data_IF_678862100588
#
_entry.id   IF_678862100588
#
_cell.length_a   1.000
_cell.length_b   1.000
_cell.length_c   1.000
_cell.angle_alpha   90.00
_cell.angle_beta   90.00
_cell.angle_gamma   90.00
#
_symmetry.space_group_name_H-M   'P 1'
#
loop_
_entity.id
_entity.type
_entity.pdbx_description
1 polymer ?
#
# COMPACT_ATOMS: atom_id res chain seq x y z
N UNK A 1 -5.95 18.43 -47.74
CA UNK A 1 -5.08 18.76 -46.45
C UNK A 1 -5.50 18.87 -44.98
N UNK A 2 -6.70 18.90 -44.90
CA UNK A 2 -7.80 19.41 -43.77
C UNK A 2 -7.44 17.32 -42.96
N UNK A 3 -7.23 16.35 -43.60
CA UNK A 3 -7.61 15.07 -42.96
C UNK A 3 -6.36 14.96 -42.58
N UNK A 4 -4.82 15.26 -43.37
CA UNK A 4 -3.61 15.27 -42.40
C UNK A 4 -3.47 15.52 -41.08
N UNK A 5 -3.88 17.46 -41.15
CA UNK A 5 -4.02 18.19 -40.18
C UNK A 5 -4.78 17.38 -38.58
N UNK A 6 -5.98 16.84 -39.25
CA UNK A 6 -6.86 16.14 -38.08
C UNK A 6 -6.36 14.78 -37.81
N UNK A 7 -5.49 14.26 -38.28
CA UNK A 7 -4.38 12.87 -38.10
C UNK A 7 -3.31 13.05 -37.27
N UNK A 8 -2.81 14.33 -37.38
CA UNK A 8 -1.51 15.00 -36.47
C UNK A 8 -2.00 15.16 -35.29
N UNK A 9 -3.36 16.31 -35.67
CA UNK A 9 -3.89 16.80 -33.98
C UNK A 9 -4.03 15.91 -33.16
N UNK A 10 -4.98 14.77 -33.41
CA UNK A 10 -5.22 13.73 -32.56
C UNK A 10 -4.16 12.99 -32.20
N UNK A 11 -3.01 12.49 -32.94
CA UNK A 11 -1.55 12.26 -32.34
C UNK A 11 -1.17 12.68 -31.28
N UNK A 12 -0.94 14.14 -31.24
CA UNK A 12 -0.37 14.86 -30.73
C UNK A 12 -1.20 14.93 -29.32
N UNK A 13 -2.73 15.24 -29.78
CA UNK A 13 -3.62 15.06 -27.98
C UNK A 13 -3.07 13.55 -27.60
N UNK A 14 -3.36 12.15 -28.00
CA UNK A 14 -3.07 10.84 -27.18
C UNK A 14 -1.32 11.42 -26.56
N UNK A 15 -0.07 11.56 -27.74
CA UNK A 15 0.49 12.00 -26.73
C UNK A 15 0.85 12.70 -25.22
N UNK A 16 0.00 13.33 -25.50
CA UNK A 16 -0.25 14.41 -24.05
C UNK A 16 -1.25 13.79 -23.12
N UNK A 17 -1.65 12.52 -23.25
CA UNK A 17 -2.32 12.27 -22.21
C UNK A 17 -1.61 11.67 -21.09
N UNK A 18 -1.29 12.56 -20.62
CA UNK A 18 -0.96 11.76 -18.62
C UNK A 18 -1.27 10.94 -18.42
N UNK A 19 -0.63 9.67 -18.27
CA UNK A 19 -0.63 8.35 -17.74
C UNK A 19 -0.10 8.75 -16.39
N UNK A 20 -0.83 8.58 -15.10
CA UNK A 20 -0.32 8.32 -13.93
C UNK A 20 -0.34 7.27 -13.61
N UNK A 21 0.99 6.84 -13.04
CA UNK A 21 1.65 5.63 -12.84
C UNK A 21 1.37 5.70 -11.54
N UNK A 22 0.81 6.31 -9.98
CA UNK A 22 0.62 6.63 -9.02
C UNK A 22 -1.02 7.26 -8.67
N UNK A 23 -0.73 7.37 -7.33
CA UNK A 23 -2.17 8.44 -6.93
C UNK A 23 -2.30 9.29 -7.11
N UNK A 24 -3.08 10.09 -8.04
CA UNK A 24 -2.98 11.36 -8.59
C UNK A 24 -3.18 12.53 -7.00
N UNK A 25 -2.48 13.69 -7.56
CA UNK A 25 -2.05 14.55 -6.66
C UNK A 25 -3.68 15.39 -6.29
N UNK A 26 -3.94 15.45 -4.68
CA UNK A 26 -4.82 16.24 -4.52
C UNK A 26 -5.26 17.84 -5.48
N UNK A 27 -6.55 18.20 -5.52
CA UNK A 27 -6.47 19.13 -6.21
C UNK A 27 -7.06 20.09 -5.50
N UNK A 28 -7.23 19.82 -3.81
CA UNK A 28 -8.10 20.23 -2.94
C UNK A 28 -7.21 19.93 -1.15
N UNK A 29 -7.33 20.68 -0.32
CA UNK A 29 -6.94 20.43 0.89
C UNK A 29 -7.43 19.11 1.52
N UNK A 30 -8.52 18.66 1.32
CA UNK A 30 -9.58 17.27 1.13
C UNK A 30 -10.49 16.84 0.48
N UNK A 31 -10.65 15.98 0.68
CA UNK A 31 -11.73 14.94 0.05
C UNK A 31 -11.93 13.83 0.30
N UNK A 32 -12.68 13.72 1.87
CA UNK A 32 -13.50 12.74 2.62
C UNK A 32 -14.23 11.48 1.57
N UNK A 33 -13.86 10.26 1.46
CA UNK A 33 -14.23 9.63 0.75
C UNK A 33 -15.94 9.16 1.29
N UNK A 34 -17.02 8.95 0.59
CA UNK A 34 -18.26 8.45 0.80
C UNK A 34 -17.79 6.96 0.43
N UNK A 35 -18.71 6.63 1.15
CA UNK A 35 -19.08 4.78 0.96
C UNK A 35 -19.89 4.30 -0.17
N UNK A 36 -19.06 3.24 -0.92
CA UNK A 36 -19.66 3.09 -2.31
C UNK A 36 -21.23 2.46 -2.23
N UNK A 37 -21.53 2.30 -1.13
CA UNK A 37 -23.55 1.91 -1.08
C UNK A 37 -24.19 3.35 -1.01
N UNK A 38 -23.10 4.33 -1.04
CA UNK A 38 -23.62 5.60 -0.61
C UNK A 38 -23.56 6.80 -1.78
N UNK A 39 -22.99 6.36 -2.60
CA UNK A 39 -22.52 7.10 -4.05
C UNK A 39 -23.46 6.28 -5.43
N UNK A 40 -23.74 7.28 -5.81
CA UNK A 40 -24.81 6.82 -6.98
C UNK A 40 -23.77 6.61 -8.41
N UNK A 41 -22.36 6.57 -8.68
CA UNK A 41 -21.17 6.61 -9.17
C UNK A 41 -19.70 6.32 -8.96
N UNK A 42 -19.50 5.71 -9.65
CA UNK A 42 -18.26 5.19 -9.93
C UNK A 42 -16.96 5.96 -10.75
N UNK A 43 -16.09 6.30 -9.74
CA UNK A 43 -15.03 6.90 -10.66
C UNK A 43 -13.64 6.47 -10.64
N UNK A 44 -12.79 7.39 -10.84
CA UNK A 44 -11.34 6.82 -9.91
C UNK A 44 -10.96 7.14 -8.85
N UNK A 45 -10.66 6.05 -7.79
CA UNK A 45 -10.76 6.66 -6.63
C UNK A 45 -12.20 6.77 -5.70
N UNK A 46 -12.87 7.40 -4.95
CA UNK A 46 -13.79 7.76 -4.10
C UNK A 46 -14.30 9.10 -4.49
N UNK A 47 -15.86 8.84 -4.55
CA UNK A 47 -16.33 10.83 -4.33
C UNK A 47 -15.80 10.94 -3.51
N UNK A 48 -16.02 12.70 -3.27
CA UNK A 48 -15.75 13.27 -1.98
C UNK A 48 -17.29 13.83 -1.48
N UNK A 49 -17.23 13.47 0.28
CA UNK A 49 -18.57 13.77 0.86
C UNK A 49 -18.52 15.77 0.94
N UNK A 50 -19.58 16.42 1.23
CA UNK A 50 -19.66 17.62 1.67
C UNK A 50 -18.46 18.00 2.71
N UNK A 51 -17.79 18.86 1.80
CA UNK A 51 -16.77 19.58 2.68
C UNK A 51 -17.61 20.44 4.19
N UNK A 52 -18.47 20.57 4.41
CA UNK A 52 -19.50 21.21 5.29
C UNK A 52 -20.14 19.94 6.42
N UNK A 53 -19.89 19.04 6.08
CA UNK A 53 -20.25 18.01 6.80
C UNK A 53 -18.84 16.98 7.50
N UNK A 54 -18.02 17.00 6.99
CA UNK A 54 -16.25 16.63 7.26
C UNK A 54 -16.39 17.11 8.58
N UNK A 55 -16.12 16.03 9.30
CA UNK A 55 -15.45 16.05 10.82
C UNK A 55 -14.33 15.20 11.06
N UNK A 56 -13.23 15.97 12.01
CA UNK A 56 -12.06 15.14 12.60
C UNK A 56 -12.65 13.50 12.48
N UNK A 57 -13.53 13.00 13.14
CA UNK A 57 -13.44 11.62 12.79
C UNK A 57 -13.23 10.66 11.37
N UNK A 58 -13.77 11.83 10.26
CA UNK A 58 -13.38 11.09 9.38
C UNK A 58 -11.85 10.90 8.62
N UNK A 59 -10.79 11.33 9.45
CA UNK A 59 -9.39 10.97 9.20
C UNK A 59 -8.88 10.24 10.31
N UNK A 60 -9.78 9.27 11.31
CA UNK A 60 -9.37 9.23 12.60
C UNK A 60 -9.07 7.81 12.65
N UNK A 61 -8.68 6.69 13.03
CA UNK A 61 -8.85 5.65 13.48
C UNK A 61 -8.38 5.00 14.70
N UNK A 62 -9.22 4.62 15.99
CA UNK A 62 -8.93 4.54 17.04
C UNK A 62 -7.67 3.20 17.57
N UNK A 63 -7.55 3.06 17.83
CA UNK A 63 -7.14 1.51 18.82
C UNK A 63 -5.68 0.92 18.01
N UNK A 64 -4.96 1.33 16.95
CA UNK A 64 -4.23 0.80 16.13
C UNK A 64 -2.58 0.08 16.76
N UNK A 65 -3.09 0.62 18.53
CA UNK A 65 -1.98 0.41 18.95
C UNK A 65 -2.15 -1.01 19.69
N UNK A 66 -3.59 -1.74 19.95
CA UNK A 66 -3.78 -2.92 20.27
C UNK A 66 -3.20 -3.98 19.34
N UNK A 67 -2.66 -5.44 19.90
CA UNK A 67 -2.32 -5.98 18.83
C UNK A 67 -3.58 -6.98 18.31
N UNK A 68 -3.38 -7.24 17.30
CA UNK A 68 -4.19 -8.29 16.74
C UNK A 68 -3.43 -9.42 16.78
N UNK A 69 -5.08 -10.63 17.20
CA UNK A 69 -4.77 -12.04 16.78
C UNK A 69 -3.89 -12.32 16.23
N UNK A 70 -3.02 -13.11 16.23
CA UNK A 70 -1.78 -14.19 15.36
C UNK A 70 -2.42 -15.55 15.56
N UNK A 71 -3.67 -15.96 15.84
CA UNK A 71 -3.64 -17.54 16.55
C UNK A 71 -4.63 -18.05 14.90
N UNK A 72 -3.29 -18.32 13.65
CA UNK A 72 -4.12 -18.92 12.89
C UNK A 72 -2.89 -19.37 12.28
N UNK A 73 -3.17 -20.50 11.54
CA UNK A 73 -2.03 -20.83 10.54
C UNK A 73 -0.24 -19.84 9.61
N UNK A 74 -0.44 -18.92 9.78
CA UNK A 74 0.66 -18.09 9.35
C UNK A 74 1.58 -17.25 10.57
N UNK A 75 0.90 -17.38 11.43
CA UNK A 75 0.94 -16.61 12.91
C UNK A 75 1.36 -15.03 12.61
N UNK A 76 0.59 -14.47 11.66
CA UNK A 76 0.66 -13.38 11.73
C UNK A 76 -0.75 -12.42 11.15
N UNK A 77 -0.62 -10.92 11.62
CA UNK A 77 -1.88 -10.17 11.32
C UNK A 77 -1.70 -8.84 10.81
N UNK A 78 -2.04 -8.50 9.51
CA UNK A 78 -2.04 -7.25 9.24
C UNK A 78 -3.27 -6.68 9.54
N UNK A 79 -3.13 -5.51 9.96
CA UNK A 79 -4.12 -4.23 10.19
C UNK A 79 -4.11 -3.58 9.12
N UNK A 80 -4.64 -3.48 7.90
CA UNK A 80 -4.11 -2.14 6.94
C UNK A 80 -5.10 -0.67 7.01
N UNK A 81 -4.83 0.40 7.19
CA UNK A 81 -6.00 1.10 7.62
C UNK A 81 -5.48 1.84 5.87
N UNK A 82 -6.14 1.53 5.05
CA UNK A 82 -6.56 2.36 3.54
C UNK A 82 -7.41 3.22 3.50
N UNK A 83 -7.87 3.93 2.93
CA UNK A 83 -8.97 5.00 2.54
C UNK A 83 -10.39 4.33 2.46
N UNK A 84 -10.57 2.98 2.81
CA UNK A 84 -12.03 2.55 3.49
C UNK A 84 -12.25 2.14 4.94
N UNK A 85 -10.92 2.34 5.41
CA UNK A 85 -10.76 2.17 7.31
C UNK A 85 -10.69 4.00 7.44
N UNK A 86 -10.20 4.61 6.99
CA UNK A 86 -10.25 6.13 7.02
C UNK A 86 -10.48 6.90 5.90
N UNK A 87 -11.73 7.43 5.66
CA UNK A 87 -12.03 7.71 4.00
C UNK A 87 -11.54 9.20 4.02
N UNK A 88 -10.71 9.84 4.92
CA UNK A 88 -10.25 11.00 4.92
C UNK A 88 -9.23 10.77 4.02
N UNK A 89 -8.32 9.72 4.15
CA UNK A 89 -7.02 9.27 2.95
C UNK A 89 -7.52 9.67 1.39
N UNK A 90 -8.65 9.54 1.26
CA UNK A 90 -9.08 10.09 -0.19
C UNK A 90 -8.19 11.14 -1.09
N UNK A 91 -7.39 10.89 -2.16
CA UNK A 91 -6.64 12.12 -2.58
C UNK A 91 -5.16 12.21 -2.20
N UNK A 92 -4.92 11.39 -0.80
CA UNK A 92 -4.13 11.70 -0.32
C UNK A 92 -2.41 11.20 -0.57
N UNK A 93 -2.86 10.22 -1.38
CA UNK A 93 -1.54 8.96 -1.95
C UNK A 93 -0.52 8.24 -1.04
N UNK A 94 -1.39 7.87 0.29
CA UNK A 94 -0.75 7.22 1.21
C UNK A 94 -1.83 6.33 2.40
N UNK A 95 -1.14 4.95 3.21
CA UNK A 95 -2.22 4.21 3.71
C UNK A 95 -0.71 3.96 4.53
N UNK A 96 -1.56 3.13 5.76
CA UNK A 96 -0.78 2.86 7.10
C UNK A 96 -1.06 1.08 7.24
N UNK A 97 -0.16 0.35 7.88
CA UNK A 97 -0.28 -0.59 8.44
C UNK A 97 -0.07 -1.31 9.75
N UNK A 98 -0.23 -1.97 10.20
CA UNK A 98 0.21 -2.39 11.69
C UNK A 98 0.27 -3.96 11.14
N UNK A 99 1.36 -4.66 12.11
CA UNK A 99 1.71 -6.00 11.36
C UNK A 99 2.05 -6.71 12.65
N UNK A 100 1.37 -7.45 13.37
CA UNK A 100 1.73 -8.09 14.01
C UNK A 100 1.82 -9.60 14.05
N UNK A 101 3.13 -10.07 14.56
CA UNK A 101 3.59 -11.63 14.26
C UNK A 101 3.47 -12.18 15.89
N UNK A 102 3.36 -13.61 15.70
CA UNK A 102 3.77 -14.30 16.89
C UNK A 102 4.85 -14.97 16.42
N UNK A 103 5.71 -15.58 17.25
CA UNK A 103 6.99 -16.73 17.03
C UNK A 103 7.08 -17.23 15.66
N UNK A 104 7.89 -17.28 15.29
CA UNK A 104 8.17 -18.45 14.12
C UNK A 104 6.39 -17.24 12.79
N UNK A 105 5.91 -16.23 13.41
CA UNK A 105 5.04 -16.01 12.26
C UNK A 105 5.07 -15.79 10.87
N UNK A 106 5.12 -15.70 9.84
CA UNK A 106 5.42 -15.35 8.43
C UNK A 106 4.17 -14.24 7.70
N UNK A 107 4.35 -12.66 7.50
CA UNK A 107 3.20 -12.51 6.17
C UNK A 107 4.10 -13.04 5.03
N UNK A 108 3.19 -14.03 4.18
CA UNK A 108 3.76 -14.82 3.24
C UNK A 108 4.21 -13.75 2.04
N UNK A 109 4.83 -14.56 1.10
CA UNK A 109 5.24 -13.40 0.10
C UNK A 109 4.48 -12.79 -1.00
N UNK A 110 4.46 -11.68 -0.85
CA UNK A 110 3.17 -10.87 -1.60
C UNK A 110 3.48 -9.77 -2.15
N UNK A 111 3.06 -9.25 -2.82
CA UNK A 111 2.80 -7.80 -3.46
C UNK A 111 1.94 -7.10 -3.33
N UNK A 112 2.50 -5.53 -3.73
CA UNK A 112 1.57 -4.35 -3.70
C UNK A 112 1.29 -3.66 -5.11
N UNK A 113 0.35 -3.94 -5.69
CA UNK A 113 1.08 -4.07 -7.12
C UNK A 113 0.48 -2.01 -7.62
N UNK A 114 0.80 -1.43 -6.63
CA UNK A 114 -0.01 0.04 -6.46
C UNK A 114 1.12 1.22 -4.99
N UNK A 115 1.90 0.66 -5.28
CA UNK A 115 2.47 1.47 -3.61
C UNK A 115 3.97 0.57 -3.43
N UNK A 116 4.98 1.45 -3.10
CA UNK A 116 6.10 1.04 -2.41
C UNK A 116 5.60 1.36 -0.76
N UNK A 117 6.27 0.07 -0.35
CA UNK A 117 5.96 -0.10 1.39
C UNK A 117 7.64 0.37 2.29
N UNK A 118 7.31 1.11 3.21
CA UNK A 118 8.15 1.26 4.14
C UNK A 118 8.09 0.73 5.58
N UNK A 119 8.63 0.00 6.09
CA UNK A 119 8.99 -0.63 7.55
C UNK A 119 9.42 -0.49 8.17
N UNK A 120 9.03 -0.10 9.46
CA UNK A 120 9.75 0.25 10.95
C UNK A 120 9.19 -1.22 11.88
N UNK A 121 10.29 -1.90 12.25
CA UNK A 121 10.01 -2.25 13.56
C UNK A 121 9.99 -1.46 14.98
N UNK A 122 9.02 -2.08 15.65
CA UNK A 122 8.58 -1.50 17.25
C UNK A 122 8.95 -2.39 18.13
N UNK A 123 9.01 -3.81 17.85
CA UNK A 123 9.10 -5.04 18.69
C UNK A 123 9.96 -5.84 18.50
N UNK A 124 10.58 -7.08 19.11
CA UNK A 124 11.16 -7.97 18.60
C UNK A 124 11.49 -8.13 17.36
N UNK A 125 12.11 -9.13 16.21
CA UNK A 125 12.71 -8.98 15.13
C UNK A 125 12.31 -9.61 14.09
N UNK A 126 12.33 -9.11 12.64
CA UNK A 126 12.29 -9.51 11.40
C UNK A 126 13.19 -9.44 10.38
N UNK A 127 13.32 -10.84 10.02
CA UNK A 127 13.77 -11.29 9.02
C UNK A 127 13.16 -10.93 7.63
N UNK A 128 13.36 -9.70 6.93
CA UNK A 128 12.48 -9.11 5.83
C UNK A 128 13.11 -9.88 4.35
N UNK A 129 12.09 -9.45 3.19
CA UNK A 129 13.28 -9.60 1.87
C UNK A 129 12.06 -9.14 0.55
N UNK A 130 12.75 -8.54 0.09
CA UNK A 130 12.39 -8.84 -1.54
C UNK A 130 12.67 -9.21 -2.71
N UNK A 131 12.23 -9.78 -3.80
CA UNK A 131 12.74 -10.25 -5.03
C UNK A 131 13.01 -9.78 -6.19
N UNK A 132 13.78 -8.90 -7.13
CA UNK A 132 13.80 -8.62 -8.00
C UNK A 132 13.48 -8.95 -9.18
N UNK A 133 12.32 -8.01 -10.04
CA UNK A 133 12.32 -8.88 -11.14
C UNK A 133 13.37 -9.44 -12.17
N UNK A 134 12.60 -10.40 -13.42
CA UNK A 134 13.81 -10.83 -14.29
C UNK A 134 15.20 -10.28 -14.68
N UNK A 135 16.47 -10.43 -14.41
CA UNK A 135 17.21 -9.31 -14.95
C UNK A 135 17.42 -9.46 -16.87
N UNK A 136 18.24 -8.99 -17.05
CA UNK A 136 18.69 -9.11 -18.66
C UNK A 136 19.12 -10.59 -18.80
N UNK A 137 19.00 -11.55 -19.54
CA UNK A 137 19.59 -12.69 -19.75
C UNK A 137 20.17 -13.26 -18.88
N UNK A 138 20.13 -14.87 -18.94
CA UNK A 138 20.31 -15.77 -18.10
C UNK A 138 20.45 -15.51 -16.99
N UNK A 139 20.35 -14.80 -15.85
CA UNK A 139 20.43 -14.10 -14.97
C UNK A 139 19.12 -14.36 -13.48
N UNK A 140 19.36 -14.79 -12.61
CA UNK A 140 18.33 -15.64 -11.81
C UNK A 140 18.33 -14.16 -11.05
N UNK A 141 16.87 -14.36 -10.64
CA UNK A 141 16.06 -13.34 -9.62
C UNK A 141 16.87 -12.86 -8.55
N UNK A 142 16.95 -12.04 -7.99
CA UNK A 142 18.07 -11.42 -6.59
C UNK A 142 17.12 -11.77 -5.75
N UNK A 143 17.32 -12.25 -4.45
CA UNK A 143 16.90 -12.15 -3.33
C UNK A 143 17.43 -10.95 -2.30
N UNK A 144 17.24 -9.78 -1.74
CA UNK A 144 17.53 -9.05 -0.91
C UNK A 144 17.01 -9.17 0.72
N UNK A 145 17.70 -9.60 1.79
CA UNK A 145 16.89 -9.81 2.91
C UNK A 145 17.80 -9.37 3.98
N UNK A 146 17.59 -9.22 5.29
CA UNK A 146 17.70 -8.17 6.16
C UNK A 146 16.64 -8.92 7.12
N UNK A 147 17.95 -8.74 8.31
CA UNK A 147 17.38 -9.11 10.05
C UNK A 147 17.00 -7.49 10.76
N UNK A 148 15.88 -7.24 11.26
CA UNK A 148 15.29 -6.02 11.55
C UNK A 148 15.17 -6.22 12.94
N UNK A 149 15.87 -5.49 14.07
CA UNK A 149 15.52 -5.18 15.33
C UNK A 149 14.78 -3.59 15.70
N UNK A 150 14.22 -3.73 16.52
CA UNK A 150 13.56 -2.37 17.47
C UNK A 150 13.95 -1.07 16.41
N UNK A 151 13.66 -0.32 15.91
CA UNK A 151 13.81 0.78 15.51
C UNK A 151 14.82 0.76 14.03
N UNK A 152 14.88 0.18 13.62
CA UNK A 152 15.36 -0.64 12.01
C UNK A 152 13.61 -0.66 11.34
N UNK A 153 14.44 0.24 10.12
CA UNK A 153 13.67 0.37 8.86
C UNK A 153 14.30 -0.46 7.39
N UNK A 154 12.82 -0.87 6.77
CA UNK A 154 13.75 -1.20 5.27
C UNK A 154 11.93 -0.49 4.01
N UNK A 155 13.09 -0.69 2.89
CA UNK A 155 11.68 0.25 2.32
C UNK A 155 11.43 -1.73 1.24
N UNK A 156 10.09 -1.57 0.67
CA UNK A 156 10.13 -2.68 -0.04
C UNK A 156 9.49 -1.69 -1.66
N UNK A 157 10.25 -2.15 -3.04
CA UNK A 157 9.77 -1.35 -3.69
C UNK A 157 8.15 -1.55 -4.55
N UNK A 158 7.82 -0.56 -5.07
CA UNK A 158 6.61 -0.74 -5.73
C UNK A 158 6.63 -1.98 -6.57
N UNK A 159 5.46 -2.95 -6.55
CA UNK A 159 5.38 -4.22 -7.57
C UNK A 159 6.20 -5.28 -6.75
N UNK A 160 7.13 -5.35 -6.26
CA UNK A 160 8.34 -6.67 -6.45
C UNK A 160 8.04 -7.41 -5.01
N UNK A 161 7.55 -8.52 -4.97
CA UNK A 161 7.25 -9.50 -4.07
C UNK A 161 8.00 -9.68 -3.13
N UNK A 162 7.79 -9.26 -1.97
CA UNK A 162 8.46 -9.10 -0.65
C UNK A 162 7.75 -10.33 0.22
N UNK A 163 8.38 -9.75 1.45
CA UNK A 163 8.13 -11.11 2.81
C UNK A 163 8.15 -10.57 3.53
N UNK A 164 7.57 -10.91 5.31
CA UNK A 164 8.63 -10.64 6.43
C UNK A 164 8.12 -11.91 7.27
N UNK A 165 9.21 -12.51 8.21
CA UNK A 165 9.28 -13.51 8.81
C UNK A 165 9.64 -13.21 10.28
N UNK A 166 9.00 -13.48 11.41
CA UNK A 166 9.32 -13.55 12.74
C UNK A 166 10.46 -14.75 12.99
N UNK A 167 11.60 -14.57 12.49
CA UNK A 167 12.35 -15.40 13.64
C UNK A 167 13.04 -15.33 14.72
N UNK A 168 12.55 -14.80 15.41
CA UNK A 168 12.30 -14.95 17.02
C UNK A 168 11.54 -15.65 17.80
N UNK A 169 11.85 -15.23 19.16
CA UNK A 169 10.80 -16.50 19.80
C UNK A 169 10.39 -15.91 20.52
N UNK A 170 9.99 -14.40 20.40
CA UNK A 170 9.13 -13.62 21.11
C UNK A 170 8.19 -13.51 19.90
N UNK A 171 6.89 -12.65 20.11
CA UNK A 171 6.10 -11.63 19.53
C UNK A 171 7.17 -10.28 18.44
N UNK A 172 6.84 -10.19 17.62
CA UNK A 172 7.24 -9.05 16.76
C UNK A 172 6.11 -7.91 16.39
N UNK A 173 6.33 -6.73 16.15
CA UNK A 173 5.74 -5.50 16.04
C UNK A 173 5.65 -4.94 15.16
N UNK A 174 5.39 -4.71 13.70
CA UNK A 174 5.79 -3.72 13.10
C UNK A 174 4.75 -2.48 12.61
N UNK A 175 5.24 -1.53 11.93
CA UNK A 175 4.36 -0.59 11.46
C UNK A 175 4.91 -0.20 9.70
N UNK A 176 4.04 -0.13 8.85
CA UNK A 176 4.52 -0.15 7.38
C UNK A 176 3.75 1.34 6.92
N UNK A 177 4.46 2.10 5.98
CA UNK A 177 3.84 3.28 5.29
C UNK A 177 3.59 2.81 3.64
N UNK A 178 2.27 2.64 3.15
CA UNK A 178 2.47 2.75 1.93
C UNK A 178 2.04 4.12 1.25
N UNK A 179 2.46 4.24 0.14
CA UNK A 179 2.32 5.08 -0.95
C UNK A 179 1.34 5.18 -1.87
N UNK A 180 0.12 5.05 -1.33
CA UNK A 180 -1.16 5.05 -2.36
C UNK A 180 -2.18 4.22 -1.01
N UNK A 181 -3.36 5.59 -1.19
CA UNK A 181 -4.72 5.77 -0.39
C UNK A 181 -5.40 3.98 -0.64
N UNK A 182 -4.71 3.23 -1.51
CA UNK A 182 -4.78 1.65 -1.78
C UNK A 182 -4.01 1.22 -2.56
N UNK A 183 -2.73 0.53 -1.81
CA UNK A 183 -2.26 0.11 -1.89
C UNK A 183 -2.11 -1.11 -3.19
N UNK A 184 -3.48 -1.99 -2.49
CA UNK A 184 -3.75 -3.50 -3.03
C UNK A 184 -2.95 -4.31 -2.51
N UNK A 185 -3.36 -5.94 -2.68
CA UNK A 185 -2.46 -6.80 -2.09
C UNK A 185 -2.96 -8.24 -2.87
N UNK A 186 -1.71 -8.53 -3.34
CA UNK A 186 -1.26 -10.00 -4.21
C UNK A 186 -0.57 -10.93 -3.52
N UNK A 187 -1.19 -11.65 -2.49
CA UNK A 187 -0.03 -13.26 -1.95
C UNK A 187 -0.10 -14.36 -2.88
N UNK A 188 0.92 -14.45 -2.98
CA UNK A 188 1.47 -15.36 -3.57
C UNK A 188 1.12 -16.69 -3.75
N UNK A 189 2.10 -17.19 -2.07
CA UNK A 189 1.96 -18.25 -1.77
C UNK A 189 1.37 -18.36 -0.41
N UNK A 190 0.53 -19.61 0.37
CA UNK A 190 0.42 -19.77 1.83
C UNK A 190 0.81 -20.52 2.22
#
# INVERSE_FOLDING_TARGET
MAVGFHITAAILVLAFAIVYASDPSPLQDFCVAVQDADAGVFVNGKICKDPKLVKPEDFFFPGLNNPRSTSNPLGSNVTLLNVDQIPGLNTLGISLARLDFAPYGLNPPHTHPRATEILVVLEGTLLVGFVTSNPPMNMKNRLFTKVLNPGDVFVFPEGLIHFQFNNGQTNAVAFAGLSSQNPGVITIAK
#
